data_IF_207251685206
#
_entry.id   IF_207251685206
#
_cell.length_a   1.000
_cell.length_b   1.000
_cell.length_c   1.000
_cell.angle_alpha   90.00
_cell.angle_beta   90.00
_cell.angle_gamma   90.00
#
_symmetry.space_group_name_H-M   'P 1'
#
loop_
_entity.id
_entity.type
_entity.pdbx_description
1 polymer ?
#
# COMPACT_ATOMS: atom_id res chain seq x y z
N UNK A 1 -22.73 -54.91 8.01
CA UNK A 1 -22.96 -53.44 6.98
C UNK A 1 -21.88 -52.99 6.41
N UNK A 2 -21.68 -53.03 5.36
CA UNK A 2 -20.84 -51.80 3.89
C UNK A 2 -21.47 -52.48 2.83
N UNK A 3 -22.47 -51.75 2.22
CA UNK A 3 -22.12 -52.08 0.91
C UNK A 3 -22.01 -50.98 -0.19
N UNK A 4 -21.19 -51.26 -0.96
CA UNK A 4 -19.95 -50.79 -2.06
C UNK A 4 -20.88 -50.81 -3.02
N UNK A 5 -21.00 -49.24 -3.57
CA UNK A 5 -22.30 -49.33 -4.22
C UNK A 5 -21.58 -49.49 -6.15
N UNK A 6 -20.45 -49.42 -6.00
CA UNK A 6 -19.38 -49.14 -7.75
C UNK A 6 -19.07 -50.86 -8.12
N UNK A 7 -20.29 -52.05 -8.07
CA UNK A 7 -19.70 -53.29 -8.46
C UNK A 7 -20.03 -53.48 -10.30
N UNK A 8 -20.77 -52.50 -10.51
CA UNK A 8 -21.02 -52.07 -12.17
C UNK A 8 -20.30 -50.57 -12.86
N UNK A 9 -19.33 -51.26 -13.34
CA UNK A 9 -18.97 -50.93 -14.50
C UNK A 9 -17.35 -50.76 -15.56
N UNK A 10 -17.25 -51.71 -16.50
CA UNK A 10 -15.76 -52.18 -17.09
C UNK A 10 -15.58 -50.58 -18.25
N UNK A 11 -14.37 -50.76 -17.95
CA UNK A 11 -13.19 -50.40 -19.15
C UNK A 11 -13.11 -49.67 -20.69
N UNK A 12 -12.58 -49.03 -21.00
CA UNK A 12 -12.54 -48.23 -22.26
C UNK A 12 -11.81 -49.00 -23.76
N UNK A 13 -12.26 -48.74 -24.55
CA UNK A 13 -12.11 -49.28 -26.07
C UNK A 13 -11.65 -48.01 -27.34
N UNK A 14 -11.01 -48.04 -28.03
CA UNK A 14 -11.33 -46.30 -29.16
C UNK A 14 -11.26 -47.15 -30.69
N UNK A 15 -11.01 -47.05 -31.67
CA UNK A 15 -12.09 -45.48 -32.59
C UNK A 15 -12.29 -46.70 -34.03
N UNK A 16 -13.25 -46.21 -34.87
CA UNK A 16 -13.59 -47.08 -36.22
C UNK A 16 -13.30 -46.07 -37.44
N UNK A 17 -12.49 -46.55 -38.51
CA UNK A 17 -12.49 -45.90 -39.75
C UNK A 17 -13.27 -46.10 -40.45
N UNK A 18 -13.37 -45.46 -41.80
CA UNK A 18 -14.26 -45.86 -42.74
C UNK A 18 -14.01 -44.56 -44.26
N UNK A 19 -14.37 -45.02 -45.51
CA UNK A 19 -13.53 -45.26 -46.46
C UNK A 19 -13.66 -44.24 -47.32
N UNK A 20 -11.73 -44.53 -48.05
CA UNK A 20 -11.43 -43.80 -49.53
C UNK A 20 -12.37 -44.53 -50.91
N UNK A 21 -12.76 -43.29 -51.69
CA UNK A 21 -13.27 -43.84 -53.20
C UNK A 21 -12.19 -43.52 -54.08
N UNK A 22 -11.36 -44.14 -54.93
CA UNK A 22 -10.73 -43.25 -56.07
C UNK A 22 -11.83 -43.10 -57.15
N UNK A 23 -11.58 -42.02 -57.87
CA UNK A 23 -11.78 -42.01 -59.67
C UNK A 23 -10.94 -40.98 -60.51
N UNK A 24 -10.49 -41.41 -60.79
CA UNK A 24 -8.65 -40.25 -61.30
C UNK A 24 -9.42 -40.15 -63.13
N UNK A 25 -9.22 -38.40 -63.41
CA UNK A 25 -8.98 -38.47 -64.64
C UNK A 25 -8.36 -36.70 -65.05
N UNK A 26 -7.56 -37.11 -65.89
CA UNK A 26 -6.65 -35.99 -66.30
C UNK A 26 -7.50 -34.56 -67.20
N UNK A 27 -6.90 -33.75 -67.13
CA UNK A 27 -6.81 -32.40 -68.03
C UNK A 27 -6.12 -30.85 -67.27
N UNK A 28 -4.92 -30.57 -67.89
CA UNK A 28 -4.36 -29.40 -67.84
C UNK A 28 -4.40 -28.29 -68.80
N UNK A 29 -4.46 -27.28 -69.03
CA UNK A 29 -4.69 -25.82 -68.30
C UNK A 29 -5.63 -24.56 -69.23
N UNK A 30 -5.12 -23.27 -69.10
CA UNK A 30 -5.01 -22.81 -68.08
C UNK A 30 -5.93 -21.17 -68.18
N UNK A 31 -5.97 -20.74 -66.87
CA UNK A 31 -6.21 -18.93 -66.72
C UNK A 31 -5.21 -18.20 -65.85
N UNK A 32 -4.50 -17.01 -65.84
CA UNK A 32 -3.78 -16.60 -65.20
C UNK A 32 -5.35 -15.39 -64.56
N UNK A 33 -4.97 -15.39 -63.21
CA UNK A 33 -5.69 -14.42 -62.00
C UNK A 33 -4.69 -14.06 -61.08
N UNK A 34 -3.51 -13.17 -61.42
CA UNK A 34 -2.92 -12.36 -60.26
C UNK A 34 -3.53 -12.36 -58.98
N UNK A 35 -3.63 -13.10 -58.16
CA UNK A 35 -3.97 -12.90 -56.34
C UNK A 35 -2.36 -12.56 -55.74
N UNK A 36 -2.93 -11.55 -55.33
CA UNK A 36 -1.96 -10.66 -54.41
C UNK A 36 -1.14 -11.33 -53.07
N UNK A 37 0.04 -11.91 -53.15
CA UNK A 37 0.20 -12.41 -51.95
C UNK A 37 0.75 -11.24 -51.03
N UNK A 38 -0.19 -11.89 -49.64
CA UNK A 38 -0.78 -11.02 -48.48
C UNK A 38 0.22 -11.37 -47.62
N UNK A 39 1.59 -10.26 -48.06
CA UNK A 39 2.54 -10.00 -46.97
C UNK A 39 2.07 -10.12 -45.39
N UNK A 40 2.12 -11.53 -44.79
CA UNK A 40 2.81 -11.13 -43.85
C UNK A 40 3.36 -10.22 -42.85
N UNK A 41 2.67 -9.45 -41.91
CA UNK A 41 3.44 -8.48 -41.59
C UNK A 41 4.50 -8.70 -40.66
N UNK A 42 5.36 -8.81 -40.85
CA UNK A 42 7.34 -8.77 -40.41
C UNK A 42 6.98 -8.69 -38.77
N UNK A 43 7.28 -9.37 -38.06
CA UNK A 43 7.15 -8.73 -36.64
C UNK A 43 8.39 -7.72 -36.74
N UNK A 44 7.71 -6.33 -35.80
CA UNK A 44 8.58 -5.33 -36.26
C UNK A 44 9.76 -5.73 -34.85
N UNK A 45 10.81 -5.64 -34.85
CA UNK A 45 11.90 -5.46 -33.63
C UNK A 45 11.27 -4.42 -33.02
N UNK A 46 10.90 -4.90 -31.84
CA UNK A 46 10.97 -3.48 -30.82
C UNK A 46 12.13 -2.60 -30.42
N UNK A 47 11.86 -1.61 -30.68
CA UNK A 47 13.35 -0.75 -30.19
C UNK A 47 13.20 -0.91 -28.59
N UNK A 48 14.27 -1.06 -27.83
CA UNK A 48 14.28 -0.29 -26.66
C UNK A 48 13.62 0.44 -26.30
N UNK A 49 12.67 0.36 -25.38
CA UNK A 49 12.48 1.94 -25.08
C UNK A 49 13.18 2.79 -24.36
N UNK A 50 12.99 4.05 -24.12
CA UNK A 50 13.91 4.91 -23.89
C UNK A 50 13.49 5.08 -22.11
N UNK A 51 13.81 5.54 -21.28
CA UNK A 51 13.59 5.43 -19.74
C UNK A 51 12.15 6.58 -19.67
N UNK A 52 12.47 7.67 -20.69
CA UNK A 52 10.81 8.22 -20.36
C UNK A 52 10.03 7.52 -20.69
N UNK A 53 9.76 7.27 -22.11
CA UNK A 53 8.86 5.87 -22.56
C UNK A 53 8.65 4.88 -21.19
N UNK A 54 9.67 4.32 -20.79
CA UNK A 54 9.57 3.25 -19.91
C UNK A 54 9.04 3.61 -18.89
N UNK A 55 9.07 4.87 -18.37
CA UNK A 55 8.68 5.64 -16.66
C UNK A 55 7.10 6.47 -17.32
N UNK A 56 6.32 6.53 -18.76
CA UNK A 56 5.52 6.62 -18.86
C UNK A 56 4.12 5.29 -18.88
N UNK A 57 5.36 4.40 -19.36
CA UNK A 57 4.18 3.29 -19.78
C UNK A 57 4.09 2.49 -18.33
N UNK A 58 5.27 2.46 -17.64
CA UNK A 58 4.98 1.40 -16.22
C UNK A 58 3.87 2.25 -15.56
N UNK A 59 3.89 4.04 -15.60
CA UNK A 59 2.37 4.63 -14.72
C UNK A 59 1.41 4.28 -15.32
N UNK A 60 1.33 4.29 -16.49
CA UNK A 60 0.17 3.50 -17.14
C UNK A 60 -0.80 2.16 -16.55
N UNK A 61 0.63 1.08 -16.46
CA UNK A 61 0.16 0.13 -15.73
C UNK A 61 0.15 0.24 -14.12
N UNK A 62 0.63 1.33 -13.64
CA UNK A 62 0.36 1.51 -11.82
C UNK A 62 -0.84 1.89 -11.68
N UNK A 63 -1.41 2.78 -12.90
CA UNK A 63 -2.93 3.57 -12.37
C UNK A 63 -3.53 2.26 -12.64
N UNK A 64 -3.48 0.63 -13.07
CA UNK A 64 -4.67 -0.12 -13.25
C UNK A 64 -4.33 -1.20 -12.03
N UNK A 65 -5.08 -1.40 -11.29
CA UNK A 65 -5.06 -2.14 -10.00
C UNK A 65 -5.15 -3.51 -10.04
N UNK A 66 -4.98 -4.29 -11.24
CA UNK A 66 -4.88 -5.47 -11.39
C UNK A 66 -3.46 -5.97 -11.81
N UNK A 67 -2.87 -4.49 -12.76
CA UNK A 67 -1.16 -4.51 -13.04
C UNK A 67 -0.46 -4.17 -11.96
N UNK A 68 -1.26 -3.24 -11.03
CA UNK A 68 -0.37 -2.19 -9.96
C UNK A 68 1.08 -3.24 -9.42
N UNK A 69 0.46 -4.41 -8.78
CA UNK A 69 2.23 -5.10 -8.06
C UNK A 69 2.99 -4.99 -8.61
N UNK A 70 2.77 -5.79 -10.19
CA UNK A 70 3.72 -5.51 -10.81
C UNK A 70 4.66 -4.91 -11.92
N UNK A 71 3.69 -3.83 -12.09
CA UNK A 71 4.31 -2.61 -12.34
C UNK A 71 4.88 -1.61 -11.29
N UNK A 72 4.20 -1.40 -9.96
CA UNK A 72 5.07 -0.96 -8.99
C UNK A 72 6.86 -1.53 -9.04
N UNK A 73 6.67 -3.23 -8.90
CA UNK A 73 7.99 -3.72 -8.71
C UNK A 73 9.49 -3.39 -10.07
N UNK A 74 8.35 -3.43 -10.92
CA UNK A 74 9.47 -3.19 -12.05
C UNK A 74 9.78 -1.60 -12.32
N UNK A 75 8.77 -0.51 -11.73
CA UNK A 75 9.17 0.73 -11.42
C UNK A 75 9.90 1.17 -10.52
N UNK A 76 10.15 0.34 -9.19
CA UNK A 76 10.97 0.19 -8.15
C UNK A 76 12.63 -0.24 -8.69
N UNK A 77 12.49 -1.05 -9.64
CA UNK A 77 13.85 -1.57 -9.88
C UNK A 77 14.25 -0.19 -11.12
N UNK A 78 13.62 0.13 -12.06
CA UNK A 78 13.98 1.70 -12.58
C UNK A 78 14.43 2.20 -12.16
N UNK A 79 13.60 2.63 -10.82
CA UNK A 79 14.08 3.13 -9.75
C UNK A 79 15.13 3.89 -9.42
N UNK A 80 15.42 2.55 -8.86
CA UNK A 80 16.89 2.29 -8.17
C UNK A 80 18.06 2.38 -9.30
N UNK A 81 17.98 1.74 -10.47
CA UNK A 81 18.70 1.98 -11.70
C UNK A 81 19.36 3.70 -11.73
N UNK A 82 17.80 4.26 -12.01
CA UNK A 82 18.39 5.84 -12.19
C UNK A 82 19.32 6.60 -11.02
N UNK A 83 19.01 6.40 -9.97
CA UNK A 83 19.13 6.63 -8.76
C UNK A 83 20.55 6.71 -8.36
N UNK A 84 20.91 5.57 -8.91
CA UNK A 84 22.33 5.16 -8.84
C UNK A 84 23.47 5.23 -9.90
N UNK A 85 22.57 5.66 -11.10
CA UNK A 85 23.78 6.07 -12.04
C UNK A 85 24.52 7.07 -11.81
N UNK A 86 25.53 7.78 -12.62
CA UNK A 86 26.29 8.89 -12.75
C UNK A 86 26.42 9.57 -14.13
N UNK A 87 26.39 10.78 -14.14
CA UNK A 87 25.45 11.92 -13.56
C UNK A 87 24.11 11.26 -13.36
N UNK A 88 23.37 12.18 -12.71
CA UNK A 88 22.21 11.79 -12.20
C UNK A 88 21.26 13.21 -13.22
N UNK A 89 20.10 12.91 -13.31
CA UNK A 89 19.77 13.30 -14.28
C UNK A 89 18.50 14.10 -14.22
N UNK A 90 18.29 15.17 -14.03
CA UNK A 90 17.52 15.97 -12.70
C UNK A 90 15.98 15.67 -13.62
N UNK A 91 15.33 15.84 -15.20
CA UNK A 91 14.59 15.11 -15.81
C UNK A 91 14.13 13.85 -15.46
N UNK A 92 14.40 13.00 -15.34
CA UNK A 92 14.58 11.60 -14.70
C UNK A 92 13.76 11.49 -13.66
N UNK A 93 14.13 12.28 -12.61
CA UNK A 93 14.20 12.16 -10.95
C UNK A 93 12.88 13.22 -10.65
N UNK A 94 12.72 14.34 -11.64
CA UNK A 94 11.56 14.88 -11.66
C UNK A 94 10.37 13.92 -12.43
N UNK A 95 10.55 13.27 -13.19
CA UNK A 95 9.63 12.42 -14.02
C UNK A 95 8.99 11.09 -12.83
N UNK A 96 10.26 10.59 -12.39
CA UNK A 96 10.35 9.64 -11.47
C UNK A 96 9.28 9.98 -10.50
N UNK A 97 9.48 11.02 -9.64
CA UNK A 97 8.28 11.78 -8.70
C UNK A 97 7.10 12.07 -9.07
N UNK A 98 6.78 12.86 -10.58
CA UNK A 98 5.87 12.72 -10.81
C UNK A 98 4.90 11.78 -10.88
N UNK A 99 5.56 10.83 -11.44
CA UNK A 99 5.05 9.68 -11.82
C UNK A 99 4.19 8.81 -10.27
N UNK A 100 5.02 8.64 -8.98
CA UNK A 100 4.91 8.54 -8.44
C UNK A 100 3.75 9.15 -7.43
N UNK A 101 3.99 10.89 -7.29
CA UNK A 101 2.80 11.67 -6.97
C UNK A 101 1.57 11.51 -7.49
N UNK A 102 1.13 11.06 -9.19
CA UNK A 102 0.22 10.46 -9.63
C UNK A 102 -0.35 9.33 -9.21
N UNK A 103 0.63 7.92 -9.05
CA UNK A 103 0.00 6.99 -8.62
C UNK A 103 -0.87 6.76 -7.07
N UNK A 104 0.29 7.70 -6.29
CA UNK A 104 -0.72 8.15 -4.89
C UNK A 104 -1.58 8.71 -4.95
N UNK A 105 -1.51 9.66 -5.63
CA UNK A 105 -3.62 10.28 -5.79
C UNK A 105 -4.33 9.97 -6.46
N UNK A 106 -4.05 9.16 -7.27
CA UNK A 106 -4.86 8.41 -8.65
C UNK A 106 -6.21 7.88 -7.87
N UNK A 107 -6.31 7.09 -6.25
CA UNK A 107 -7.50 7.29 -5.51
C UNK A 107 -7.13 7.03 -4.40
N UNK A 108 -7.44 7.77 -3.11
CA UNK A 108 -7.58 8.21 -2.06
C UNK A 108 -7.97 6.53 -1.16
N UNK A 109 -8.53 5.61 -1.60
CA UNK A 109 -8.42 4.30 -0.81
C UNK A 109 -7.49 2.87 -2.00
N UNK A 110 -6.84 3.38 -2.53
CA UNK A 110 -6.02 2.62 -2.95
C UNK A 110 -4.65 1.90 -2.28
N UNK A 111 -4.37 3.37 -1.58
CA UNK A 111 -3.47 3.17 -0.79
C UNK A 111 -3.05 2.01 0.68
N UNK A 112 -4.31 2.00 0.83
CA UNK A 112 -4.94 1.24 2.37
C UNK A 112 -5.71 0.04 2.20
N UNK A 113 -5.60 -0.58 0.19
CA UNK A 113 -6.03 -1.59 0.11
C UNK A 113 -5.35 -2.58 0.57
N UNK A 114 -5.94 -3.63 1.21
CA UNK A 114 -5.63 -4.89 1.99
C UNK A 114 -4.45 -5.69 0.43
N UNK A 115 -4.75 -5.60 -0.50
CA UNK A 115 -4.46 -6.50 -1.78
C UNK A 115 -3.02 -5.64 -1.87
N UNK A 116 -3.35 -4.61 -2.38
CA UNK A 116 -2.02 -2.91 -2.69
C UNK A 116 -1.46 -2.83 -1.70
N UNK A 117 -1.54 -2.45 -0.52
CA UNK A 117 -0.97 -1.83 0.45
C UNK A 117 0.43 -2.54 0.80
N UNK A 118 0.81 -3.71 0.91
CA UNK A 118 2.13 -3.94 0.61
C UNK A 118 3.22 -3.85 -0.34
N UNK A 119 2.29 -3.09 -1.70
CA UNK A 119 2.99 -3.07 -2.83
C UNK A 119 3.26 -1.60 -2.91
N UNK A 120 2.42 -1.05 -2.34
CA UNK A 120 2.87 0.70 -1.95
C UNK A 120 3.71 0.83 -1.00
N UNK A 121 3.67 0.18 0.06
CA UNK A 121 4.58 0.24 1.11
C UNK A 121 6.13 0.04 0.70
N UNK A 122 6.12 -0.84 0.01
CA UNK A 122 7.24 -1.40 -0.85
C UNK A 122 8.09 -0.42 -1.23
N UNK A 123 7.38 0.30 -2.55
CA UNK A 123 7.76 1.31 -2.88
C UNK A 123 8.02 2.49 -2.70
N UNK A 124 6.64 2.86 -1.65
CA UNK A 124 7.40 4.17 -1.14
C UNK A 124 8.91 3.81 0.10
N UNK A 125 8.82 2.63 0.73
CA UNK A 125 9.90 2.36 1.62
C UNK A 125 11.35 3.00 0.45
N UNK A 126 11.34 2.45 -0.81
CA UNK A 126 12.23 2.40 -1.65
C UNK A 126 12.41 3.94 -2.12
N UNK A 127 11.51 4.67 -2.26
CA UNK A 127 11.49 6.32 -2.30
C UNK A 127 12.30 6.71 -1.20
N UNK A 128 11.75 6.35 -0.14
CA UNK A 128 12.69 6.96 0.94
C UNK A 128 14.12 6.80 1.24
N UNK A 129 14.28 5.34 0.74
CA UNK A 129 15.95 4.95 0.54
C UNK A 129 16.77 5.81 -0.23
N UNK A 130 16.69 6.19 -0.95
CA UNK A 130 16.83 7.27 -2.35
C UNK A 130 16.48 8.32 -2.79
N UNK A 131 15.79 9.18 -1.28
CA UNK A 131 15.25 10.68 -1.31
C UNK A 131 16.47 11.83 -1.57
N UNK A 132 17.61 11.28 -1.66
CA UNK A 132 18.90 12.02 -1.84
C UNK A 132 19.19 12.39 -2.95
N UNK A 133 19.04 10.79 -4.12
CA UNK A 133 19.17 11.39 -5.28
C UNK A 133 18.14 11.60 -6.06
N UNK A 134 16.57 11.56 -5.35
CA UNK A 134 15.46 11.54 -5.70
C UNK A 134 15.28 13.17 -5.87
N UNK A 135 15.73 14.03 -4.69
CA UNK A 135 15.62 15.52 -3.83
C UNK A 135 16.18 16.40 -5.36
N UNK A 136 17.43 15.95 -5.81
CA UNK A 136 18.20 16.55 -7.02
C UNK A 136 17.28 17.15 -8.18
N UNK A 137 15.87 16.33 -8.06
CA UNK A 137 14.80 17.60 -8.77
C UNK A 137 14.39 18.46 -7.94
N UNK A 138 14.69 19.75 -9.12
CA UNK A 138 13.90 21.00 -8.33
C UNK A 138 12.48 21.25 -8.68
N UNK A 139 11.79 20.30 -8.72
CA UNK A 139 10.21 20.91 -8.76
C UNK A 139 9.69 19.67 -7.27
N UNK A 140 10.32 19.45 -6.43
CA UNK A 140 10.29 18.53 -5.52
C UNK A 140 10.78 18.76 -4.35
N UNK A 141 10.26 18.67 -2.68
CA UNK A 141 10.73 19.35 -1.53
C UNK A 141 10.97 17.90 -1.05
N UNK A 142 11.80 17.85 0.47
CA UNK A 142 12.02 16.59 1.05
C UNK A 142 10.35 16.34 1.72
N UNK A 143 9.18 17.78 1.99
CA UNK A 143 8.33 17.19 2.99
C UNK A 143 7.46 16.50 1.93
N UNK A 144 7.37 16.59 0.36
CA UNK A 144 6.44 15.84 -0.15
C UNK A 144 6.61 14.13 0.06
N UNK A 145 8.02 14.03 0.14
CA UNK A 145 8.13 12.27 0.90
C UNK A 145 8.22 12.02 1.53
N UNK A 146 8.19 12.81 2.82
CA UNK A 146 7.52 12.56 4.31
C UNK A 146 6.44 12.52 4.57
N UNK A 147 5.61 13.72 3.51
CA UNK A 147 4.00 13.33 3.75
C UNK A 147 3.88 11.88 3.10
N UNK A 148 4.24 11.28 1.96
CA UNK A 148 3.84 10.19 1.34
C UNK A 148 4.64 8.91 2.18
N UNK A 149 5.37 9.12 3.14
CA UNK A 149 5.70 8.47 3.94
C UNK A 149 4.73 8.04 5.31
N UNK A 150 4.43 9.23 5.54
CA UNK A 150 3.22 9.51 6.77
C UNK A 150 1.56 8.78 6.20
N UNK A 151 1.67 9.19 4.82
CA UNK A 151 0.05 8.60 4.45
C UNK A 151 0.16 7.10 3.94
N UNK A 152 1.15 6.97 3.07
CA UNK A 152 1.01 5.12 2.76
C UNK A 152 1.99 4.49 3.39
N UNK A 153 3.10 4.69 4.05
CA UNK A 153 3.51 3.84 4.66
C UNK A 153 3.32 3.85 6.30
N UNK A 154 3.32 4.72 7.30
CA UNK A 154 3.10 4.91 8.47
C UNK A 154 1.44 4.55 9.04
N UNK A 155 0.49 5.02 7.85
CA UNK A 155 -0.84 4.72 7.67
C UNK A 155 -0.95 3.16 7.69
N UNK A 156 -0.24 2.78 6.41
CA UNK A 156 -0.29 1.07 6.59
C UNK A 156 0.34 0.45 7.59
N UNK A 157 1.44 0.76 8.10
CA UNK A 157 2.35 0.16 9.90
C UNK A 157 1.01 0.08 11.21
N UNK A 158 0.22 0.83 11.11
CA UNK A 158 -0.73 0.88 11.56
C UNK A 158 -1.68 -0.14 11.64
N UNK A 159 -1.93 -0.99 10.73
CA UNK A 159 -2.78 -2.35 10.59
C UNK A 159 -2.08 -3.41 10.52
N UNK A 160 -1.65 -3.47 11.98
CA UNK A 160 -0.75 -4.61 12.47
C UNK A 160 -1.23 -4.85 13.91
N UNK A 161 -1.20 -6.47 14.14
CA UNK A 161 -1.58 -6.50 15.22
C UNK A 161 -0.14 -7.23 15.75
N UNK A 162 0.99 -6.58 15.74
CA UNK A 162 2.42 -6.60 16.04
C UNK A 162 2.42 -4.78 16.75
N UNK A 163 2.63 -5.30 18.37
CA UNK A 163 2.67 -3.71 19.26
C UNK A 163 3.96 -2.99 19.17
N UNK A 164 5.15 -3.93 18.00
CA UNK A 164 6.21 -2.94 18.79
C UNK A 164 6.32 -2.31 16.83
N UNK A 165 5.96 -2.78 15.91
CA UNK A 165 5.27 -1.86 14.72
C UNK A 165 4.38 -1.12 14.34
N UNK A 166 3.14 -0.96 15.93
CA UNK A 166 2.27 0.26 16.37
C UNK A 166 2.95 0.81 16.65
N UNK A 167 3.67 0.76 17.97
CA UNK A 167 4.08 1.79 18.75
C UNK A 167 5.48 2.68 17.79
N UNK A 168 6.20 2.11 16.83
CA UNK A 168 6.53 2.95 16.23
C UNK A 168 6.20 3.50 15.26
N UNK A 169 5.17 3.23 14.32
CA UNK A 169 4.04 3.74 13.52
C UNK A 169 3.38 5.02 14.51
N UNK A 170 3.07 4.95 15.34
CA UNK A 170 2.70 5.88 16.84
C UNK A 170 3.11 6.89 17.08
N UNK A 171 4.70 6.48 17.06
CA UNK A 171 5.69 7.30 17.46
C UNK A 171 6.01 8.18 15.77
N UNK A 172 6.33 7.80 14.65
CA UNK A 172 6.55 8.41 13.48
C UNK A 172 5.53 9.47 13.59
N UNK A 173 3.54 9.35 13.53
CA UNK A 173 2.75 10.03 14.26
C UNK A 173 2.70 11.32 14.92
N UNK A 174 3.81 11.16 16.00
CA UNK A 174 3.87 11.91 17.07
C UNK A 174 5.00 13.01 16.09
N UNK A 175 6.09 12.43 15.49
CA UNK A 175 6.82 13.30 14.71
C UNK A 175 6.63 14.23 13.96
N UNK A 176 5.43 13.22 13.32
CA UNK A 176 4.77 14.73 12.22
C UNK A 176 4.05 15.94 13.01
N UNK A 177 3.52 15.11 14.14
CA UNK A 177 3.17 16.60 15.06
C UNK A 177 4.01 17.53 15.26
N UNK A 178 5.45 16.96 15.45
CA UNK A 178 6.33 17.94 15.77
C UNK A 178 6.54 18.95 14.24
N UNK A 179 6.72 17.84 13.17
CA UNK A 179 6.61 19.08 11.98
C UNK A 179 5.46 20.39 11.77
N UNK A 180 4.67 19.62 12.17
CA UNK A 180 2.94 20.61 12.18
C UNK A 180 3.50 21.52 12.80
N UNK A 181 3.48 21.44 14.17
CA UNK A 181 4.27 22.43 15.15
C UNK A 181 4.85 23.49 14.63
N UNK A 182 6.14 23.06 13.89
CA UNK A 182 7.28 23.83 13.57
C UNK A 182 6.60 24.61 12.26
N UNK A 183 5.83 23.82 11.34
CA UNK A 183 5.03 25.12 10.57
C UNK A 183 3.80 26.11 10.63
N UNK A 184 3.66 26.07 11.95
CA UNK A 184 2.64 27.21 12.29
C UNK A 184 3.42 27.81 13.22
N UNK A 185 4.39 27.45 13.54
CA UNK A 185 5.18 28.77 14.06
C UNK A 185 6.27 29.34 13.03
N UNK A 186 5.80 28.88 11.96
CA UNK A 186 6.47 30.03 10.87
C UNK A 186 5.69 29.98 9.73
N UNK A 187 4.14 30.22 10.36
CA UNK A 187 3.48 30.87 9.45
C UNK A 187 2.85 29.95 8.14
N UNK A 188 3.55 28.96 8.05
CA UNK A 188 3.13 27.81 6.42
C UNK A 188 1.88 27.31 6.41
N UNK A 189 0.76 28.27 6.09
CA UNK A 189 -0.55 27.76 6.16
C UNK A 189 -0.74 26.56 4.88
N UNK A 190 0.01 26.35 3.84
CA UNK A 190 0.27 25.59 3.04
C UNK A 190 0.54 23.86 3.17
N UNK A 191 1.63 24.24 4.21
CA UNK A 191 2.35 23.10 4.76
C UNK A 191 1.53 22.30 5.79
N UNK A 192 0.64 23.00 6.80
CA UNK A 192 0.13 23.20 7.63
C UNK A 192 -1.32 22.23 7.71
N UNK A 193 -1.70 22.62 6.14
CA UNK A 193 -3.06 21.82 5.63
C UNK A 193 -2.35 20.61 4.73
N UNK A 194 -1.30 20.56 3.87
CA UNK A 194 -0.40 19.26 3.65
C UNK A 194 -0.49 18.43 4.60
N UNK A 195 0.23 18.77 5.68
CA UNK A 195 0.07 18.16 6.84
C UNK A 195 -0.88 17.48 7.54
N UNK A 196 -2.01 18.26 7.76
CA UNK A 196 -3.25 18.19 8.78
C UNK A 196 -4.05 16.87 7.38
N UNK A 197 -3.85 16.96 5.97
CA UNK A 197 -4.80 16.68 4.94
C UNK A 197 -4.27 14.75 4.99
N UNK A 198 -2.88 14.52 5.40
CA UNK A 198 -2.42 13.00 5.55
C UNK A 198 -2.46 12.57 7.28
N UNK A 199 -2.37 13.69 8.06
CA UNK A 199 -2.02 12.99 9.38
C UNK A 199 -3.23 12.94 9.88
N UNK A 200 -4.55 13.53 9.76
CA UNK A 200 -5.82 12.61 10.30
C UNK A 200 -6.36 11.40 10.04
N UNK A 201 -6.22 11.26 8.86
CA UNK A 201 -6.37 9.84 8.24
C UNK A 201 -5.36 9.21 9.14
N UNK A 202 -4.23 9.00 9.17
CA UNK A 202 -3.48 8.03 10.31
C UNK A 202 -4.10 7.98 11.69
N UNK A 203 -4.44 9.45 12.44
CA UNK A 203 -5.18 9.34 13.33
C UNK A 203 -6.08 8.53 14.06
N UNK A 204 -7.30 9.12 13.33
CA UNK A 204 -8.45 8.24 13.08
C UNK A 204 -8.21 6.47 13.21
N UNK A 205 -6.58 6.43 12.11
CA UNK A 205 -7.01 4.65 12.42
C UNK A 205 -6.01 3.87 13.56
N UNK A 206 -5.20 4.81 14.10
CA UNK A 206 -4.62 4.69 15.32
C UNK A 206 -5.94 4.66 16.46
N UNK A 207 -6.75 5.47 16.42
CA UNK A 207 -7.86 6.13 17.68
C UNK A 207 -8.70 4.59 17.27
N UNK A 208 -9.33 4.02 16.17
CA UNK A 208 -9.67 2.52 15.99
C UNK A 208 -8.99 1.66 17.20
N UNK A 209 -7.81 1.49 17.18
CA UNK A 209 -6.91 0.74 18.08
C UNK A 209 -6.92 1.39 19.53
N UNK A 210 -7.52 2.03 19.81
CA UNK A 210 -7.59 2.68 21.37
C UNK A 210 -8.25 1.27 22.02
N UNK A 211 -9.01 0.29 21.81
CA UNK A 211 -9.99 -0.86 22.80
C UNK A 211 -8.87 -1.86 22.72
N UNK A 212 -7.91 -1.59 21.89
CA UNK A 212 -6.87 -2.95 22.54
C UNK A 212 -5.87 -2.59 23.47
N UNK A 213 -5.22 -3.40 24.70
CA UNK A 213 -4.98 -3.64 25.29
C UNK A 213 -3.56 -2.96 25.38
N UNK A 214 -2.69 -3.33 24.06
CA UNK A 214 -1.17 -3.63 23.79
C UNK A 214 -1.15 -1.83 22.86
N UNK A 215 -2.25 -1.74 22.47
CA UNK A 215 -1.91 -0.55 21.60
C UNK A 215 -2.29 0.91 22.26
N UNK A 216 -3.26 0.91 23.62
CA UNK A 216 -3.80 1.92 24.28
C UNK A 216 -3.08 2.79 24.59
N UNK A 217 -1.51 2.67 25.01
CA UNK A 217 -0.88 4.07 25.71
C UNK A 217 -0.24 5.02 24.61
N UNK A 218 0.28 3.86 23.58
CA UNK A 218 0.52 4.78 22.26
C UNK A 218 -0.75 5.77 21.36
N UNK A 219 -1.63 5.27 21.72
CA UNK A 219 -2.73 6.00 21.93
C UNK A 219 -3.16 6.96 22.53
N UNK A 220 -3.33 6.98 23.79
CA UNK A 220 -3.71 8.36 24.45
C UNK A 220 -2.52 8.99 24.40
N UNK A 221 -1.41 8.72 24.24
CA UNK A 221 -0.01 9.52 24.19
C UNK A 221 -0.32 10.67 23.35
N UNK A 222 -0.92 10.13 21.74
CA UNK A 222 -1.21 10.81 20.66
C UNK A 222 -2.04 11.83 20.84
N UNK A 223 -3.29 11.49 21.41
CA UNK A 223 -4.66 12.09 21.88
C UNK A 223 -4.31 13.25 22.89
N UNK A 224 -3.19 12.55 23.81
CA UNK A 224 -2.71 14.19 24.83
C UNK A 224 -2.23 15.22 24.22
N UNK A 225 -1.26 14.74 23.18
CA UNK A 225 -0.80 16.33 22.75
C UNK A 225 -1.52 16.59 21.67
N UNK A 226 -2.67 16.03 20.98
CA UNK A 226 -3.62 16.98 20.09
C UNK A 226 -4.31 17.38 20.98
N UNK A 227 -4.62 17.19 22.28
CA UNK A 227 -6.13 17.75 22.92
C UNK A 227 -5.50 19.19 23.79
N UNK A 228 -3.69 19.16 24.27
CA UNK A 228 -3.20 20.23 24.42
C UNK A 228 -3.30 21.16 23.78
N UNK A 229 -3.25 21.14 22.13
CA UNK A 229 -2.49 21.59 20.81
C UNK A 229 -3.98 22.11 20.61
N UNK A 230 -5.17 21.57 21.50
CA UNK A 230 -6.62 21.87 20.18
C UNK A 230 -6.86 23.55 19.05
N UNK A 231 -6.95 24.58 19.95
CA UNK A 231 -7.09 26.06 19.56
C UNK A 231 -6.01 25.98 18.44
N UNK A 232 -4.62 25.17 18.07
CA UNK A 232 -4.55 25.36 16.74
C UNK A 232 -4.94 25.31 15.55
N UNK A 233 -5.74 23.94 15.69
CA UNK A 233 -6.45 23.62 14.79
C UNK A 233 -7.59 24.26 14.17
N UNK A 234 -8.38 24.12 13.09
CA UNK A 234 -9.54 24.59 12.07
C UNK A 234 -10.57 23.44 13.45
N UNK A 235 -12.00 25.11 12.92
CA UNK A 235 -13.16 24.09 13.76
C UNK A 235 -13.58 22.45 13.95
N UNK A 236 -13.33 22.67 12.14
CA UNK A 236 -13.78 20.08 12.18
C UNK A 236 -13.06 19.92 12.57
N UNK A 237 -11.42 20.27 12.60
CA UNK A 237 -10.42 19.04 13.28
C UNK A 237 -10.67 19.10 14.92
N UNK A 238 -10.91 20.26 15.41
CA UNK A 238 -10.95 20.38 16.85
C UNK A 238 -12.18 19.89 17.27
N UNK A 239 -13.17 19.54 16.63
CA UNK A 239 -14.27 18.81 17.14
C UNK A 239 -14.31 17.71 16.86
N UNK A 240 -12.96 16.98 16.21
CA UNK A 240 -12.98 15.74 15.87
C UNK A 240 -12.04 15.33 17.12
N UNK A 241 -10.89 16.47 17.68
CA UNK A 241 -9.92 16.19 18.69
C UNK A 241 -11.00 16.28 20.15
N UNK A 242 -11.65 16.77 20.30
CA UNK A 242 -12.69 16.65 21.14
C UNK A 242 -13.53 15.32 21.69
N UNK A 243 -14.09 14.85 20.32
CA UNK A 243 -14.44 13.73 20.55
C UNK A 243 -13.67 12.66 20.72
N UNK A 244 -12.78 12.08 20.28
CA UNK A 244 -11.24 11.61 20.82
C UNK A 244 -10.97 11.80 22.19
N UNK A 245 -11.19 12.75 22.41
CA UNK A 245 -10.73 12.76 23.94
C UNK A 245 -12.00 12.55 25.07
N UNK A 246 -13.16 12.67 24.45
CA UNK A 246 -13.54 12.37 25.08
C UNK A 246 -13.49 11.01 25.20
N UNK A 247 -13.48 10.27 24.16
CA UNK A 247 -13.61 8.88 23.95
C UNK A 247 -12.77 7.92 24.98
N UNK A 248 -11.06 8.86 24.64
CA UNK A 248 -10.60 8.50 26.11
C UNK A 248 -10.35 8.68 27.31
N UNK A 249 -11.44 9.65 27.77
CA UNK A 249 -11.25 10.07 29.18
C UNK A 249 -12.92 8.99 29.25
N UNK A 250 -13.77 8.78 28.49
CA UNK A 250 -14.47 8.17 29.36
C UNK A 250 -14.51 6.83 29.36
N UNK A 251 -13.64 5.95 28.95
CA UNK A 251 -13.54 4.34 29.72
C UNK A 251 -12.51 4.90 30.76
N UNK A 252 -11.70 5.61 31.14
CA UNK A 252 -11.08 6.00 32.00
C UNK A 252 -12.43 5.96 33.64
N UNK A 253 -13.22 6.29 33.12
CA UNK A 253 -14.44 6.28 34.28
C UNK A 253 -15.63 5.62 34.31
N UNK A 254 -14.94 4.46 33.12
CA UNK A 254 -16.28 3.33 33.06
C UNK A 254 -15.97 2.49 34.26
N UNK A 255 -17.42 1.85 35.01
CA UNK A 255 -16.65 1.01 35.85
C UNK A 255 -16.22 -0.38 35.81
N UNK A 256 -14.95 -0.38 36.11
CA UNK A 256 -14.54 -1.78 36.21
C UNK A 256 -15.26 -2.96 36.51
N UNK A 257 -16.41 -3.16 35.83
CA UNK A 257 -17.36 -3.92 36.28
C UNK A 257 -17.16 -5.94 35.42
N UNK A 258 -15.80 -6.14 34.44
CA UNK A 258 -15.84 -7.39 34.33
C UNK A 258 -14.22 -7.48 34.55
N UNK A 259 -13.67 -7.35 35.69
CA UNK A 259 -12.29 -7.94 36.04
C UNK A 259 -13.42 -9.43 36.60
N UNK A 260 -12.76 -10.33 35.02
CA UNK A 260 -13.05 -11.51 35.43
C UNK A 260 -12.72 -12.25 37.21
N UNK A 261 -13.09 -12.75 37.94
CA UNK A 261 -13.26 -13.14 39.37
C UNK A 261 -11.70 -14.44 39.26
N UNK A 262 -11.24 -14.65 38.19
CA UNK A 262 -10.15 -15.16 38.11
C UNK A 262 -8.82 -14.18 38.00
N UNK A 263 -8.43 -13.18 38.01
CA UNK A 263 -7.76 -12.21 37.82
C UNK A 263 -7.46 -11.81 39.70
N UNK A 264 -9.02 -11.74 40.04
CA UNK A 264 -8.85 -11.68 41.61
C UNK A 264 -8.34 -12.32 42.64
N UNK A 265 -8.62 -13.67 42.33
CA UNK A 265 -7.86 -15.40 42.87
C UNK A 265 -6.86 -14.96 42.94
N UNK A 266 -5.62 -14.19 41.70
CA UNK A 266 -4.67 -14.49 41.54
C UNK A 266 -3.75 -13.44 42.71
N UNK A 267 -4.28 -12.81 43.26
CA UNK A 267 -3.80 -11.68 44.03
C UNK A 267 -3.50 -12.00 45.44
N UNK A 268 -4.73 -12.92 45.77
CA UNK A 268 -4.67 -13.63 47.35
C UNK A 268 -3.52 -15.19 47.40
N UNK A 269 -2.91 -15.60 46.58
CA UNK A 269 -2.00 -16.36 47.01
C UNK A 269 -0.88 -16.03 47.88
N UNK A 270 -0.96 -15.56 49.53
CA UNK A 270 0.07 -15.54 50.29
C UNK A 270 0.69 -16.63 50.27
N UNK A 271 1.92 -16.74 50.38
CA UNK A 271 2.47 -17.50 50.45
C UNK A 271 2.70 -18.16 51.92
N UNK A 272 2.03 -19.22 52.50
CA UNK A 272 2.03 -19.94 53.92
C UNK A 272 3.37 -20.57 53.71
N UNK A 273 4.62 -19.91 53.81
CA UNK A 273 5.89 -20.68 54.40
C UNK A 273 5.92 -20.72 55.89
N UNK A 274 5.58 -21.17 57.01
CA UNK A 274 5.99 -21.43 58.20
C UNK A 274 5.70 -23.11 58.69
N UNK A 275 6.55 -23.90 58.30
CA UNK A 275 6.97 -24.96 59.32
C UNK A 275 8.48 -25.74 58.58
N UNK A 276 9.47 -25.41 59.36
CA UNK A 276 10.57 -26.39 59.90
C UNK A 276 11.43 -25.34 60.79
#
# INVERSE_FOLDING_TARGET
MNSDPYADLPTATQPIKRPRDDKNEEKQPPSKRLESVASQPKPKEKQPLTVAQTITKLQSYMLVDKKFAKAAELFGKLLVEQCTAKPLDEDIMTALLETLNQVAQAKATRTMNFEMRNAYSRLFRLVNEHRDALLESPEYESDTIENWMLDIVVHNDLYTDDTYQFAKAAKAIGAHLDRREEAVANANEKDIQDIDNVLFPCIRTLISRHTTSWAKTSVEIIISRLTSKREEFSEVLRDEIDQWTQLVHQRKHAPIDKISAAAELRKNIVAYNDTQ
#
